data_IF_438317391878
#
_entry.id   IF_438317391878
#
_cell.length_a   1.000
_cell.length_b   1.000
_cell.length_c   1.000
_cell.angle_alpha   90.00
_cell.angle_beta   90.00
_cell.angle_gamma   90.00
#
_symmetry.space_group_name_H-M   'P 1'
#
loop_
_entity.id
_entity.type
_entity.pdbx_description
1 polymer ?
#
# COMPACT_ATOMS: atom_id res chain seq x y z
N UNK A 1 -31.78 22.87 -46.88
CA UNK A 1 -31.57 23.11 -45.57
C UNK A 1 -32.37 22.41 -44.81
N UNK A 2 -31.70 21.32 -44.02
CA UNK A 2 -32.67 20.95 -42.88
C UNK A 2 -32.05 19.77 -42.30
N UNK A 3 -31.15 19.82 -41.31
CA UNK A 3 -30.35 18.73 -40.23
C UNK A 3 -31.06 18.90 -38.90
N UNK A 4 -32.37 18.40 -39.47
CA UNK A 4 -32.89 18.09 -38.04
C UNK A 4 -32.84 17.08 -37.55
N UNK A 5 -31.89 16.96 -36.51
CA UNK A 5 -31.27 15.91 -35.71
C UNK A 5 -32.91 15.36 -35.11
N UNK A 6 -33.22 13.85 -35.03
CA UNK A 6 -34.98 13.69 -34.80
C UNK A 6 -34.67 13.93 -33.15
N UNK A 7 -35.63 14.40 -31.99
CA UNK A 7 -35.80 14.90 -31.08
C UNK A 7 -35.36 13.83 -29.99
N UNK A 8 -36.14 12.48 -30.44
CA UNK A 8 -35.47 11.60 -29.21
C UNK A 8 -33.81 11.25 -29.45
N UNK A 9 -33.30 11.45 -30.08
CA UNK A 9 -31.50 11.35 -30.10
C UNK A 9 -31.23 12.64 -29.36
N UNK A 10 -31.51 13.59 -29.25
CA UNK A 10 -31.18 14.80 -28.28
C UNK A 10 -31.95 13.92 -26.78
N UNK A 11 -33.07 13.70 -26.65
CA UNK A 11 -33.31 13.28 -25.29
C UNK A 11 -32.27 12.13 -24.93
N UNK A 12 -32.28 11.28 -25.64
CA UNK A 12 -30.77 9.91 -25.48
C UNK A 12 -29.88 10.58 -25.45
N UNK A 13 -29.45 11.63 -25.58
CA UNK A 13 -27.94 12.06 -24.93
C UNK A 13 -28.21 12.60 -24.24
N UNK A 14 -29.00 13.34 -23.78
CA UNK A 14 -29.29 14.04 -22.39
C UNK A 14 -29.31 13.65 -21.32
N UNK A 15 -29.69 12.29 -21.62
CA UNK A 15 -30.45 11.16 -20.24
C UNK A 15 -29.14 10.39 -20.07
N UNK A 16 -28.50 9.99 -21.17
CA UNK A 16 -26.90 9.58 -21.25
C UNK A 16 -25.89 10.24 -20.34
N UNK A 17 -26.17 11.85 -21.04
CA UNK A 17 -25.39 12.70 -20.16
C UNK A 17 -25.53 13.35 -18.90
N UNK A 18 -26.87 13.18 -18.49
CA UNK A 18 -26.98 14.05 -17.03
C UNK A 18 -27.48 12.79 -15.81
N UNK A 19 -27.24 11.53 -15.94
CA UNK A 19 -27.71 10.32 -14.81
C UNK A 19 -26.30 9.37 -14.86
N UNK A 20 -25.62 9.00 -15.66
CA UNK A 20 -24.33 8.39 -15.80
C UNK A 20 -22.77 9.49 -15.13
N UNK A 21 -22.98 10.69 -15.37
CA UNK A 21 -21.83 11.26 -15.09
C UNK A 21 -21.62 11.54 -13.51
N UNK A 22 -22.37 12.03 -12.90
CA UNK A 22 -22.10 12.06 -11.39
C UNK A 22 -21.83 10.14 -10.37
N UNK A 23 -22.64 9.55 -11.10
CA UNK A 23 -22.34 8.24 -10.68
C UNK A 23 -21.49 7.37 -10.73
N UNK A 24 -21.14 7.81 -12.30
CA UNK A 24 -19.26 7.15 -12.69
C UNK A 24 -18.40 8.04 -12.02
N UNK A 25 -18.78 8.99 -11.65
CA UNK A 25 -17.89 10.02 -11.46
C UNK A 25 -17.76 9.81 -9.56
N UNK A 26 -18.56 9.54 -9.08
CA UNK A 26 -18.39 8.86 -7.60
C UNK A 26 -18.36 7.52 -7.55
N UNK A 27 -18.09 6.86 -8.10
CA UNK A 27 -17.82 5.25 -8.55
C UNK A 27 -16.53 5.56 -8.46
N UNK A 28 -15.70 6.54 -9.28
CA UNK A 28 -14.38 6.26 -9.26
C UNK A 28 -13.85 6.62 -8.50
N UNK A 29 -14.21 7.75 -7.94
CA UNK A 29 -13.67 8.74 -6.65
C UNK A 29 -13.53 7.49 -5.48
N UNK A 30 -14.80 7.13 -5.14
CA UNK A 30 -14.92 6.00 -4.53
C UNK A 30 -14.03 5.01 -4.71
N UNK A 31 -13.53 4.16 -5.82
CA UNK A 31 -12.88 3.51 -5.84
C UNK A 31 -11.14 3.77 -5.69
N UNK A 32 -10.97 5.11 -6.17
CA UNK A 32 -9.25 5.83 -5.70
C UNK A 32 -9.52 5.79 -4.20
N UNK A 33 -10.70 6.37 -3.91
CA UNK A 33 -10.54 6.54 -2.52
C UNK A 33 -10.03 5.34 -1.18
N UNK A 34 -11.20 4.09 -1.93
CA UNK A 34 -10.79 2.89 -1.32
C UNK A 34 -9.07 2.28 -1.69
N UNK A 35 -8.57 2.34 -2.73
CA UNK A 35 -7.19 2.19 -3.11
C UNK A 35 -6.33 2.70 -2.19
N UNK A 36 -6.72 4.07 -1.71
CA UNK A 36 -5.79 5.00 -0.65
C UNK A 36 -6.15 4.46 0.25
N UNK A 37 -7.18 4.02 1.13
CA UNK A 37 -7.56 3.00 2.60
C UNK A 37 -6.56 1.85 2.54
N UNK A 38 -6.61 1.05 1.60
CA UNK A 38 -6.41 0.37 1.41
C UNK A 38 -4.56 0.44 1.29
N UNK A 39 -4.12 1.09 0.96
CA UNK A 39 -2.61 1.32 0.62
C UNK A 39 -1.93 1.97 2.37
N UNK A 40 -2.96 2.82 3.06
CA UNK A 40 -2.43 3.13 4.33
C UNK A 40 -2.84 1.61 5.46
N UNK A 41 -3.84 1.15 5.25
CA UNK A 41 -4.33 -0.06 6.09
C UNK A 41 -2.79 -1.54 5.78
N UNK A 42 -2.85 -1.44 4.60
CA UNK A 42 -1.24 -2.50 4.23
C UNK A 42 -0.07 -1.84 4.76
N UNK A 43 0.25 -0.28 5.07
CA UNK A 43 1.27 0.01 5.09
C UNK A 43 1.36 -0.14 6.95
N UNK A 44 0.02 0.23 7.38
CA UNK A 44 0.38 -0.19 9.06
C UNK A 44 0.65 -1.55 9.31
N UNK A 45 -0.15 -2.35 8.41
CA UNK A 45 0.60 -3.74 8.69
C UNK A 45 1.74 -4.70 8.56
N UNK A 46 2.48 -3.89 7.71
CA UNK A 46 3.89 -3.78 7.03
C UNK A 46 4.76 -3.42 8.49
N UNK A 47 4.38 -2.26 8.66
CA UNK A 47 4.44 -1.57 10.22
C UNK A 47 4.90 -2.31 11.21
N UNK A 48 3.54 -3.41 11.69
CA UNK A 48 3.41 -3.81 12.81
C UNK A 48 4.52 -5.46 12.50
N UNK A 49 4.77 -5.62 11.19
CA UNK A 49 5.34 -6.78 11.05
C UNK A 49 6.86 -6.44 11.22
N UNK A 50 7.60 -5.35 10.70
CA UNK A 50 8.45 -4.98 11.19
C UNK A 50 9.04 -4.69 12.50
N UNK A 51 7.92 -4.34 13.26
CA UNK A 51 7.84 -4.29 14.62
C UNK A 51 8.18 -5.70 15.14
N UNK A 52 7.19 -7.02 14.66
CA UNK A 52 7.65 -8.23 15.38
C UNK A 52 8.78 -8.95 14.91
N UNK A 53 9.22 -8.90 13.38
CA UNK A 53 10.81 -8.85 12.90
C UNK A 53 12.36 -7.92 13.96
N UNK A 54 11.24 -6.86 14.55
CA UNK A 54 12.48 -6.30 15.93
C UNK A 54 12.41 -7.06 17.21
N UNK A 55 11.19 -7.41 17.81
CA UNK A 55 10.90 -8.34 18.52
C UNK A 55 11.45 -9.90 18.63
N UNK A 56 11.48 -10.23 17.56
CA UNK A 56 12.14 -11.42 17.23
C UNK A 56 13.65 -11.41 17.41
N UNK A 57 14.05 -10.15 16.61
CA UNK A 57 15.86 -9.81 16.81
C UNK A 57 16.37 -9.52 18.45
N UNK A 58 15.45 -8.73 18.99
CA UNK A 58 15.38 -9.19 20.38
C UNK A 58 15.50 -9.85 21.82
N UNK A 59 14.59 -10.66 21.10
CA UNK A 59 14.74 -11.97 21.79
C UNK A 59 15.44 -12.86 21.61
N UNK A 60 16.50 -12.55 20.58
CA UNK A 60 17.42 -13.09 20.55
C UNK A 60 18.90 -12.47 20.52
N UNK A 61 18.50 -11.70 21.92
CA UNK A 61 19.97 -11.15 22.28
C UNK A 61 20.26 -9.68 21.58
N UNK A 62 19.41 -9.33 20.22
CA UNK A 62 19.67 -8.30 19.37
C UNK A 62 20.78 -8.21 18.65
N UNK A 63 20.77 -10.51 17.95
CA UNK A 63 21.36 -10.53 16.71
C UNK A 63 20.09 -10.91 15.38
N UNK A 64 20.65 -10.38 14.71
CA UNK A 64 19.99 -10.38 13.37
C UNK A 64 20.41 -11.72 12.21
N UNK A 65 19.69 -12.59 11.97
CA UNK A 65 20.07 -13.57 10.57
C UNK A 65 20.14 -12.67 9.26
N UNK A 66 20.72 -13.38 8.38
CA UNK A 66 21.22 -12.31 7.36
C UNK A 66 19.88 -12.46 6.48
N UNK A 67 19.18 -13.90 6.38
CA UNK A 67 17.42 -13.64 5.83
C UNK A 67 16.56 -13.04 6.63
N UNK A 68 16.84 -12.71 8.08
CA UNK A 68 16.11 -11.59 8.85
C UNK A 68 15.95 -10.39 8.12
N UNK A 69 17.73 -9.33 7.93
CA UNK A 69 17.91 -8.61 7.30
C UNK A 69 17.16 -8.84 5.81
N UNK A 70 17.39 -9.52 5.06
CA UNK A 70 17.00 -9.44 3.37
C UNK A 70 15.00 -9.42 3.75
N UNK A 71 15.05 -10.16 4.64
CA UNK A 71 13.32 -10.08 4.65
C UNK A 71 12.59 -8.59 5.55
N UNK A 72 13.35 -7.93 6.18
CA UNK A 72 13.24 -6.69 6.61
C UNK A 72 12.98 -5.42 5.26
N UNK A 73 14.25 -5.76 4.63
CA UNK A 73 14.75 -4.95 3.36
C UNK A 73 13.40 -5.19 2.67
N UNK A 74 13.00 -6.09 2.03
CA UNK A 74 11.98 -6.38 1.14
C UNK A 74 10.65 -5.83 1.72
N UNK A 75 10.46 -6.20 3.28
CA UNK A 75 9.19 -5.18 3.78
C UNK A 75 9.17 -3.94 3.61
N UNK A 76 10.51 -3.31 3.72
CA UNK A 76 10.92 -1.68 3.70
C UNK A 76 10.68 -1.60 2.58
N UNK A 77 11.14 -1.89 1.64
CA UNK A 77 10.97 -1.33 -0.14
C UNK A 77 9.37 -1.32 -0.13
N UNK A 78 8.54 -2.25 0.08
CA UNK A 78 7.04 -1.89 -0.14
C UNK A 78 6.52 -1.10 0.71
N UNK A 79 6.65 -0.95 2.13
CA UNK A 79 6.26 0.15 2.92
C UNK A 79 7.14 1.37 2.57
N UNK A 80 8.17 1.63 1.93
CA UNK A 80 8.77 3.09 1.10
C UNK A 80 7.91 3.34 -0.07
N UNK A 81 7.90 2.40 -1.21
CA UNK A 81 6.80 2.32 -2.29
C UNK A 81 5.48 2.93 -1.77
N UNK A 82 4.79 2.77 -0.67
CA UNK A 82 3.10 3.30 -0.27
C UNK A 82 3.87 4.39 0.36
N UNK A 83 4.41 5.41 0.02
CA UNK A 83 4.58 6.51 0.08
C UNK A 83 5.15 7.29 2.13
N UNK A 84 6.13 6.27 2.40
CA UNK A 84 6.48 6.04 3.68
C UNK A 84 6.52 7.41 5.00
N UNK A 85 6.26 7.06 6.34
CA UNK A 85 6.34 7.90 6.99
C UNK A 85 7.75 8.58 7.88
N UNK A 86 8.71 8.04 7.57
CA UNK A 86 10.06 7.95 7.86
C UNK A 86 10.13 6.85 9.65
N UNK A 87 9.01 6.54 9.81
CA UNK A 87 9.48 6.05 10.96
C UNK A 87 9.48 4.57 10.61
N UNK A 88 8.89 3.70 9.53
CA UNK A 88 9.33 2.16 8.87
C UNK A 88 10.88 2.63 8.64
N UNK A 89 11.66 3.80 8.27
CA UNK A 89 12.70 3.96 8.06
C UNK A 89 13.88 3.61 9.34
N UNK A 90 13.04 4.66 9.90
CA UNK A 90 14.30 4.36 11.35
C UNK A 90 14.23 2.47 11.99
N UNK A 91 13.05 2.27 11.62
CA UNK A 91 12.96 0.92 12.30
C UNK A 91 13.38 -0.27 11.42
N UNK A 92 13.50 -0.37 10.26
CA UNK A 92 14.78 -1.11 9.20
C UNK A 92 16.11 -0.75 9.37
N UNK A 93 16.38 0.84 9.70
CA UNK A 93 18.07 1.06 9.84
C UNK A 93 18.28 0.38 11.34
N UNK A 94 17.57 0.15 12.12
CA UNK A 94 17.48 -0.27 13.34
C UNK A 94 18.04 -1.96 13.34
N UNK A 95 17.25 -2.64 12.41
CA UNK A 95 17.20 -3.81 11.99
C UNK A 95 18.35 -4.16 11.22
N UNK A 96 19.19 -3.30 10.00
CA UNK A 96 20.24 -3.44 9.25
C UNK A 96 21.14 -3.00 10.30
N UNK A 97 21.20 -2.53 11.41
CA UNK A 97 22.43 -2.16 11.79
C UNK A 97 22.96 -3.56 13.05
N UNK A 98 21.83 -4.26 13.22
CA UNK A 98 22.02 -5.25 14.10
C UNK A 98 23.26 -5.94 14.23
N UNK A 99 24.00 -6.72 15.47
CA UNK A 99 25.18 -7.27 14.89
C UNK A 99 24.09 -8.99 13.91
N UNK A 100 25.42 -9.07 13.02
CA UNK A 100 25.26 -10.94 12.36
C UNK A 100 25.52 -11.60 13.25
N UNK A 101 25.03 -12.51 13.65
CA UNK A 101 25.08 -14.24 13.81
C UNK A 101 24.98 -15.72 13.11
N UNK A 102 25.98 -16.01 12.58
CA UNK A 102 25.43 -17.20 12.05
C UNK A 102 23.92 -17.65 12.21
N UNK A 103 22.79 -18.65 11.40
CA UNK A 103 21.87 -19.33 11.85
C UNK A 103 22.13 -20.38 12.47
N UNK A 104 21.34 -20.64 13.71
CA UNK A 104 21.63 -22.07 14.42
C UNK A 104 20.63 -22.88 13.87
N UNK A 105 21.43 -24.19 13.20
CA UNK A 105 20.14 -24.88 12.64
C UNK A 105 18.72 -25.34 13.08
N UNK A 106 18.01 -25.23 12.42
CA UNK A 106 16.61 -25.27 12.79
C UNK A 106 16.81 -26.65 13.36
N UNK A 107 16.06 -27.31 14.94
CA UNK A 107 16.48 -28.74 15.07
C UNK A 107 15.08 -29.16 14.84
#
# INVERSE_FOLDING_TARGET
MNETIPVWLTFVGMVLGSGATGTITAWMLRHLDNTSVLDQAVRELLLCRLEDLRAEMVANDGIADEDLKGRSQRLYDVYHALGGNGHGTSLNNDIQSAPIAPRKPKA
#
